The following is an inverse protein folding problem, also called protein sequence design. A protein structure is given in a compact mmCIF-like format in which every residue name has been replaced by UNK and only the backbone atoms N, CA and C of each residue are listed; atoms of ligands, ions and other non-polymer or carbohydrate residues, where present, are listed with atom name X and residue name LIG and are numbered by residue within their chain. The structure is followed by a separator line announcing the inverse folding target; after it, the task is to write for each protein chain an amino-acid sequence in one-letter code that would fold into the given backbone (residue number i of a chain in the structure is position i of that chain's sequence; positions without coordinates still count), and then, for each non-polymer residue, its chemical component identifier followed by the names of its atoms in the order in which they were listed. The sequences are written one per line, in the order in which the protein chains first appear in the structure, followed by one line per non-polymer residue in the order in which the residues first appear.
data_IF_657004810434
#
_entry.id   IF_657004810434
#
_cell.length_a   1.000
_cell.length_b   1.000
_cell.length_c   1.000
_cell.angle_alpha   90.00
_cell.angle_beta   90.00
_cell.angle_gamma   90.00
#
_symmetry.space_group_name_H-M   'P 1'
#
loop_
_entity.id
_entity.type
_entity.pdbx_description
1 polymer ?
#
# COMPACT_ATOMS: atom_id res chain seq x y z
N UNK A 1 -5.40 49.06 58.65
CA UNK A 1 -6.56 48.27 57.75
C UNK A 1 -5.35 47.37 56.56
N UNK A 2 -4.86 45.89 57.14
CA UNK A 2 -4.51 44.99 56.48
C UNK A 2 -5.16 44.29 55.69
N UNK A 3 -5.39 44.50 54.18
CA UNK A 3 -5.94 43.11 53.03
C UNK A 3 -4.62 42.34 53.18
N UNK A 4 -4.68 40.72 53.30
CA UNK A 4 -4.27 39.56 53.17
C UNK A 4 -4.74 39.03 51.81
N UNK A 5 -4.00 39.36 50.90
CA UNK A 5 -4.17 38.34 49.63
C UNK A 5 -3.50 36.70 49.75
N UNK A 6 -4.97 35.89 50.07
CA UNK A 6 -4.60 34.75 49.96
C UNK A 6 -4.66 34.46 48.17
N UNK A 7 -3.25 33.63 47.59
CA UNK A 7 -2.85 33.36 46.89
C UNK A 7 -3.74 31.41 46.46
N UNK A 8 -4.56 31.12 45.97
CA UNK A 8 -4.96 29.54 45.55
C UNK A 8 -3.82 29.39 44.32
N UNK A 9 -2.87 28.72 45.02
CA UNK A 9 -2.28 27.64 44.12
C UNK A 9 -3.47 26.21 44.07
N UNK A 10 -3.65 26.13 42.54
CA UNK A 10 -4.47 25.05 42.43
C UNK A 10 -4.68 24.24 41.00
N UNK A 11 -3.74 24.63 40.10
CA UNK A 11 -3.60 23.34 39.13
C UNK A 11 -3.20 22.44 39.60
N UNK A 12 -4.00 21.39 39.59
CA UNK A 12 -4.01 19.82 40.11
C UNK A 12 -3.62 19.62 38.53
N UNK A 13 -2.50 19.02 38.22
CA UNK A 13 -1.95 18.05 37.51
C UNK A 13 -2.09 16.51 37.40
N UNK A 14 -3.54 16.35 36.47
CA UNK A 14 -3.48 14.96 36.10
C UNK A 14 -2.78 14.42 35.30
N UNK A 15 -1.53 14.13 35.54
CA UNK A 15 -0.90 13.39 35.49
C UNK A 15 -0.70 11.87 36.21
N UNK A 16 -1.36 11.28 35.11
CA UNK A 16 -0.83 9.66 35.45
C UNK A 16 0.00 9.49 35.38
N UNK A 17 1.25 9.41 36.17
CA UNK A 17 2.81 8.99 35.87
C UNK A 17 2.47 7.47 36.07
N UNK A 18 2.17 7.00 35.01
CA UNK A 18 2.48 5.38 34.58
C UNK A 18 4.00 5.25 34.11
N UNK A 19 4.91 4.91 35.36
CA UNK A 19 6.06 4.09 35.17
C UNK A 19 6.52 3.92 33.83
N UNK A 20 7.12 4.15 32.91
CA UNK A 20 7.31 3.71 31.30
C UNK A 20 7.69 4.36 30.46
N UNK A 21 7.83 4.37 29.02
CA UNK A 21 8.59 5.07 28.47
C UNK A 21 7.18 4.51 26.90
N UNK A 22 6.83 5.85 26.63
CA UNK A 22 5.66 5.49 25.53
C UNK A 22 6.16 5.67 23.93
N UNK A 23 5.74 4.68 23.71
CA UNK A 23 6.48 4.71 21.82
C UNK A 23 5.04 5.00 20.96
N UNK A 24 5.30 6.25 20.36
CA UNK A 24 4.64 6.76 19.04
C UNK A 24 4.65 6.19 18.00
N UNK A 25 3.54 5.37 17.85
CA UNK A 25 3.61 4.77 16.44
C UNK A 25 2.40 5.35 15.19
N UNK A 26 3.10 5.84 14.20
CA UNK A 26 2.01 6.46 13.47
C UNK A 26 1.94 5.32 11.87
N UNK A 27 0.73 5.07 11.89
CA UNK A 27 0.00 4.22 10.81
C UNK A 27 -0.67 4.32 9.69
N UNK A 28 -1.31 3.49 8.78
CA UNK A 28 -2.32 3.72 7.59
C UNK A 28 -3.46 3.10 8.65
N UNK A 29 -4.73 3.91 8.37
CA UNK A 29 -5.94 3.38 8.58
C UNK A 29 -6.01 1.58 8.37
N UNK A 30 -5.62 0.55 7.91
CA UNK A 30 -6.03 -0.45 7.56
C UNK A 30 -6.60 -1.16 8.24
N UNK A 31 -7.17 -2.76 7.40
CA UNK A 31 -7.18 -4.20 8.60
C UNK A 31 -6.00 -4.88 9.33
N UNK A 32 -4.76 -4.55 8.74
CA UNK A 32 -4.04 -5.61 9.36
C UNK A 32 -2.99 -4.50 10.69
N UNK A 33 -3.47 -3.44 10.58
CA UNK A 33 -2.91 -2.30 11.50
C UNK A 33 -4.34 -2.20 12.50
N UNK A 34 -5.56 -2.27 12.21
CA UNK A 34 -6.49 -2.57 13.59
C UNK A 34 -6.19 -3.99 14.44
N UNK A 35 -5.81 -4.94 13.23
CA UNK A 35 -5.32 -6.34 14.48
C UNK A 35 -4.03 -5.85 14.93
N UNK A 36 -3.26 -5.05 15.00
CA UNK A 36 -2.20 -4.56 15.61
C UNK A 36 -2.47 -4.13 16.43
N UNK A 37 -3.49 -2.81 17.06
CA UNK A 37 -4.14 -2.36 17.49
C UNK A 37 -4.43 -3.36 18.88
N UNK A 38 -5.15 -4.03 17.93
CA UNK A 38 -6.21 -4.94 19.12
C UNK A 38 -5.49 -6.03 19.79
N UNK A 39 -3.99 -6.42 19.40
CA UNK A 39 -3.03 -6.84 20.01
C UNK A 39 -1.96 -6.37 21.09
N UNK A 40 -2.14 -4.95 20.78
CA UNK A 40 -0.70 -3.94 21.75
C UNK A 40 -0.91 -4.50 22.62
N UNK A 41 -2.55 -4.73 23.56
CA UNK A 41 -2.38 -5.13 25.54
C UNK A 41 -1.17 -5.77 25.40
N UNK A 42 -0.75 -7.16 24.93
CA UNK A 42 -0.47 -8.17 25.09
C UNK A 42 1.38 -7.87 25.16
N UNK A 43 1.53 -6.83 23.89
CA UNK A 43 2.69 -6.07 23.98
C UNK A 43 3.05 -5.78 25.22
N UNK A 44 2.56 -4.83 25.40
CA UNK A 44 2.50 -3.94 26.90
C UNK A 44 2.71 -5.10 27.89
N UNK A 45 1.81 -6.32 27.86
CA UNK A 45 1.73 -7.15 29.34
C UNK A 45 3.37 -7.56 29.45
N UNK A 46 3.86 -7.99 27.96
CA UNK A 46 4.95 -8.93 27.94
C UNK A 46 6.05 -7.77 28.31
N UNK A 47 6.21 -6.82 28.01
CA UNK A 47 6.80 -5.83 27.89
C UNK A 47 6.76 -4.85 29.06
N UNK A 48 6.67 -5.07 30.58
CA UNK A 48 6.14 -3.69 31.33
C UNK A 48 7.44 -2.78 31.54
N UNK A 49 6.75 -1.43 31.70
CA UNK A 49 7.17 -0.42 31.55
C UNK A 49 7.42 -0.07 30.07
N UNK A 50 6.66 -0.45 28.74
CA UNK A 50 6.78 -0.05 27.43
C UNK A 50 4.75 0.54 27.37
N UNK A 51 4.62 1.34 26.70
CA UNK A 51 2.99 2.06 26.81
C UNK A 51 3.03 2.21 24.98
N UNK A 52 2.53 2.25 24.22
CA UNK A 52 2.14 2.23 22.85
C UNK A 52 0.92 3.51 22.96
N UNK A 53 1.71 4.18 21.80
CA UNK A 53 0.55 5.79 21.42
C UNK A 53 -0.30 5.54 20.02
N UNK A 54 -1.08 4.99 19.27
CA UNK A 54 -1.22 4.62 17.96
C UNK A 54 -1.34 5.97 17.72
N UNK A 55 -0.85 6.50 16.24
CA UNK A 55 -1.79 7.65 15.57
C UNK A 55 -2.34 7.38 14.26
N UNK A 56 -3.20 6.95 13.96
CA UNK A 56 -3.66 5.83 12.83
C UNK A 56 -4.62 7.16 12.43
N UNK A 57 -4.00 7.31 11.16
CA UNK A 57 -4.31 8.06 9.93
C UNK A 57 -4.75 7.59 8.26
N UNK A 58 -5.73 7.94 7.83
CA UNK A 58 -6.07 7.86 6.40
C UNK A 58 -4.56 7.76 5.56
N UNK A 59 -5.00 7.20 4.61
CA UNK A 59 -3.46 6.89 4.07
C UNK A 59 -2.65 7.74 3.18
N UNK A 60 -3.68 8.95 2.52
CA UNK A 60 -2.71 10.09 2.43
C UNK A 60 -2.59 11.27 3.34
N UNK A 61 -3.12 11.13 4.74
CA UNK A 61 -2.80 12.10 6.07
C UNK A 61 -1.35 11.42 6.63
N UNK A 62 -1.86 10.26 6.57
CA UNK A 62 -0.44 9.44 7.36
C UNK A 62 0.86 9.66 6.03
N UNK A 63 0.72 9.45 4.92
CA UNK A 63 2.34 9.46 3.98
C UNK A 63 2.43 11.38 4.55
N UNK A 64 1.46 11.91 4.17
CA UNK A 64 1.82 13.78 3.95
C UNK A 64 2.80 13.82 5.75
N UNK A 65 1.67 13.12 6.62
CA UNK A 65 1.67 13.71 8.44
C UNK A 65 3.21 13.15 8.41
N UNK A 66 3.37 11.92 8.09
CA UNK A 66 4.93 10.94 8.19
C UNK A 66 6.05 11.75 7.85
N UNK A 67 6.34 12.27 6.38
CA UNK A 67 6.88 12.18 5.24
C UNK A 67 7.33 14.22 6.19
N UNK A 68 6.45 14.55 6.21
CA UNK A 68 6.84 15.84 6.95
C UNK A 68 7.36 15.62 8.30
N UNK A 69 7.51 14.71 9.21
CA UNK A 69 7.75 15.11 10.62
C UNK A 69 9.02 14.18 10.48
N UNK A 70 9.10 13.29 9.56
CA UNK A 70 10.88 12.81 9.37
C UNK A 70 11.81 13.97 8.76
N UNK A 71 10.98 14.33 7.74
CA UNK A 71 12.01 15.09 6.74
C UNK A 71 12.32 16.43 7.15
N UNK A 72 11.94 16.77 8.39
CA UNK A 72 11.95 18.31 9.46
C UNK A 72 12.49 17.65 10.81
N UNK A 73 13.15 16.34 11.11
CA UNK A 73 13.31 15.67 11.93
C UNK A 73 12.50 16.07 13.41
N UNK A 74 11.00 16.71 13.29
CA UNK A 74 10.21 16.71 14.53
C UNK A 74 10.05 16.00 15.84
N UNK A 75 10.77 14.95 15.57
CA UNK A 75 10.84 13.93 16.25
C UNK A 75 9.71 13.56 17.21
N UNK A 76 8.36 13.56 16.26
CA UNK A 76 6.81 13.04 16.65
C UNK A 76 6.90 11.18 16.87
N UNK A 77 7.20 10.58 16.35
CA UNK A 77 6.72 9.56 16.16
C UNK A 77 8.19 8.65 16.18
N UNK A 78 8.25 7.26 17.19
CA UNK A 78 9.15 6.49 17.46
C UNK A 78 9.28 5.29 16.12
N UNK A 79 8.06 4.81 15.91
CA UNK A 79 7.85 4.23 14.85
C UNK A 79 7.05 4.57 13.59
N UNK A 80 7.39 4.57 12.48
CA UNK A 80 6.34 5.29 11.05
C UNK A 80 6.27 3.94 10.12
N UNK A 81 4.96 3.91 9.97
CA UNK A 81 4.41 3.10 8.94
C UNK A 81 4.82 3.24 7.18
N UNK A 82 5.92 3.21 6.86
CA UNK A 82 6.59 3.54 5.76
C UNK A 82 6.15 1.80 4.33
N UNK A 83 6.89 2.69 3.41
CA UNK A 83 7.18 1.38 2.28
C UNK A 83 8.57 1.24 1.71
N UNK A 84 8.54 0.59 1.37
CA UNK A 84 10.01 0.49 0.22
C UNK A 84 9.80 1.50 -1.27
N UNK A 85 9.10 2.49 -1.54
CA UNK A 85 9.44 3.74 -1.95
C UNK A 85 10.11 4.38 -1.50
N UNK A 86 9.51 4.83 -0.13
CA UNK A 86 10.19 5.88 0.96
C UNK A 86 11.70 5.39 1.58
N UNK A 87 11.59 4.16 1.93
CA UNK A 87 12.61 3.86 2.69
C UNK A 87 14.54 3.86 2.22
N UNK A 88 14.51 3.37 0.75
CA UNK A 88 15.96 3.88 0.32
C UNK A 88 16.46 5.02 0.36
N UNK A 89 15.34 6.26 -0.31
CA UNK A 89 15.52 7.73 0.33
C UNK A 89 15.92 7.99 1.15
N UNK A 90 14.89 7.56 2.07
CA UNK A 90 15.07 8.03 3.48
C UNK A 90 16.17 7.39 4.66
N UNK A 91 16.91 6.52 4.08
CA UNK A 91 17.87 5.79 4.07
C UNK A 91 19.22 6.55 4.18
N UNK A 92 19.22 6.78 2.82
CA UNK A 92 20.32 7.74 1.87
C UNK A 92 20.36 9.14 2.35
N UNK A 93 19.33 9.78 2.81
CA UNK A 93 19.52 11.20 3.88
C UNK A 93 19.32 11.17 5.16
N UNK A 94 20.00 9.95 5.77
CA UNK A 94 20.12 9.93 7.05
C UNK A 94 19.15 10.02 7.29
N UNK A 95 17.71 9.52 7.38
CA UNK A 95 16.44 10.42 7.95
C UNK A 95 15.61 8.74 9.17
N UNK A 96 16.70 7.93 8.82
CA UNK A 96 16.35 6.37 9.44
C UNK A 96 17.43 5.41 9.94
N UNK A 97 16.91 4.97 11.13
CA UNK A 97 17.86 3.87 11.98
C UNK A 97 18.22 2.95 11.30
N UNK A 98 19.83 2.26 11.05
CA UNK A 98 19.90 0.96 10.59
C UNK A 98 19.29 0.27 11.54
N UNK A 99 18.60 -1.09 11.28
CA UNK A 99 17.59 -2.14 11.61
C UNK A 99 18.42 -3.44 11.66
N UNK A 100 19.44 -3.21 10.92
CA UNK A 100 20.41 -4.78 10.38
C UNK A 100 20.97 -5.30 12.02
N UNK A 101 21.68 -4.11 12.67
CA UNK A 101 22.00 -4.34 13.95
C UNK A 101 21.11 -4.83 14.74
N UNK A 102 19.87 -4.06 15.13
CA UNK A 102 19.11 -5.04 15.75
C UNK A 102 18.19 -5.87 15.70
N UNK A 103 18.39 -6.72 14.47
CA UNK A 103 17.81 -7.93 13.93
C UNK A 103 18.90 -8.68 14.30
N UNK A 104 20.03 -8.48 14.11
CA UNK A 104 21.20 -9.84 14.05
C UNK A 104 21.09 -9.87 15.90
N UNK A 105 21.03 -9.23 16.75
CA UNK A 105 20.82 -8.69 18.16
C UNK A 105 20.36 -9.59 18.86
N UNK A 106 18.75 -9.69 17.84
CA UNK A 106 17.62 -10.31 18.54
C UNK A 106 17.43 -11.84 18.45
N UNK A 107 17.58 -12.58 19.41
CA UNK A 107 17.62 -14.10 19.62
C UNK A 107 16.27 -14.75 19.11
N UNK A 108 16.47 -15.27 17.14
CA UNK A 108 15.29 -16.28 16.95
C UNK A 108 14.27 -15.47 16.11
N UNK A 109 14.73 -14.04 16.15
CA UNK A 109 14.08 -13.22 14.78
C UNK A 109 14.15 -13.49 13.64
N UNK A 110 14.86 -14.05 13.45
CA UNK A 110 15.14 -14.73 11.41
C UNK A 110 15.52 -13.73 10.37
N UNK A 111 15.80 -12.84 10.04
CA UNK A 111 16.19 -12.25 9.53
C UNK A 111 15.94 -12.47 7.59
N UNK A 112 16.93 -13.77 7.67
CA UNK A 112 16.84 -14.83 6.78
C UNK A 112 15.01 -15.42 6.37
N UNK A 113 14.00 -15.51 6.59
CA UNK A 113 13.22 -15.74 6.71
C UNK A 113 11.97 -14.94 5.63
N UNK A 114 12.94 -13.64 5.93
CA UNK A 114 11.82 -12.36 5.14
C UNK A 114 12.00 -12.73 3.63
N UNK A 115 10.86 -12.57 2.59
CA UNK A 115 11.33 -12.80 1.50
C UNK A 115 11.99 -11.77 0.91
N UNK A 116 13.09 -12.29 -0.19
CA UNK A 116 14.21 -11.41 -0.62
C UNK A 116 14.08 -10.76 -1.33
N UNK A 117 12.93 -10.28 -2.33
CA UNK A 117 12.74 -9.43 -3.00
C UNK A 117 11.91 -7.84 -2.30
N UNK A 118 11.37 -8.44 -0.71
CA UNK A 118 10.85 -7.17 0.10
C UNK A 118 11.68 -6.89 1.08
N UNK A 119 12.64 -7.92 1.37
CA UNK A 119 13.67 -7.42 2.57
C UNK A 119 14.35 -6.41 1.54
N UNK A 120 15.27 -6.88 0.53
CA UNK A 120 16.52 -5.97 -0.54
C UNK A 120 15.30 -4.67 -0.60
N UNK A 121 14.25 -4.59 -1.34
CA UNK A 121 13.85 -3.42 -1.46
C UNK A 121 13.41 -2.27 -0.11
N UNK A 122 13.67 -2.47 0.81
CA UNK A 122 13.59 -2.02 2.44
C UNK A 122 14.72 -1.92 2.92
N UNK A 123 16.05 -2.30 2.12
CA UNK A 123 17.46 -1.80 2.39
C UNK A 123 18.17 -0.59 1.41
N UNK A 124 19.02 -0.13 2.17
CA UNK A 124 20.05 0.74 1.52
C UNK A 124 21.14 0.32 1.47
N UNK A 125 22.53 0.61 0.47
CA UNK A 125 23.76 -0.31 1.11
C UNK A 125 24.19 -1.68 1.69
N UNK A 126 22.91 -2.46 1.28
CA UNK A 126 23.39 -3.87 2.16
C UNK A 126 22.47 -3.74 3.42
N UNK A 127 22.03 -2.63 4.17
CA UNK A 127 21.45 -2.96 5.46
C UNK A 127 20.06 -2.43 5.18
N UNK A 128 19.06 -3.23 6.57
CA UNK A 128 17.79 -2.86 6.45
C UNK A 128 17.68 -1.67 7.13
N UNK A 129 16.73 -0.83 6.63
CA UNK A 129 16.23 0.46 7.07
C UNK A 129 14.93 0.42 7.72
N UNK A 130 13.75 -0.61 6.69
CA UNK A 130 12.49 -0.66 8.00
C UNK A 130 12.27 -2.65 7.52
N UNK A 131 11.46 -2.39 8.23
CA UNK A 131 11.50 -4.23 8.50
C UNK A 131 9.06 -4.39 7.81
N UNK A 132 9.58 -5.46 7.03
CA UNK A 132 8.72 -6.07 5.99
C UNK A 132 7.44 -6.32 7.10
N UNK A 133 6.34 -5.48 7.58
CA UNK A 133 5.37 -5.99 7.95
C UNK A 133 4.33 -6.85 7.14
N UNK A 134 4.20 -6.07 6.00
CA UNK A 134 3.16 -7.10 4.73
C UNK A 134 3.94 -6.66 3.23
N UNK A 135 3.70 -7.72 2.40
CA UNK A 135 4.23 -7.15 0.73
C UNK A 135 3.06 -7.95 0.24
N UNK A 136 2.78 -6.74 -0.47
CA UNK A 136 1.68 -7.22 -2.02
C UNK A 136 2.34 -6.86 -3.45
N UNK A 137 1.18 -7.46 -4.07
CA UNK A 137 1.10 -7.38 -5.32
C UNK A 137 -0.12 -6.91 -5.50
N UNK A 138 -0.70 -6.90 -7.19
CA UNK A 138 -1.76 -6.56 -7.26
C UNK A 138 -2.44 -8.05 -8.20
N UNK A 139 -3.70 -8.29 -8.34
CA UNK A 139 -4.87 -8.91 -8.86
C UNK A 139 -6.36 -8.72 -9.21
N UNK A 140 -6.61 -9.32 -10.04
CA UNK A 140 -7.82 -9.29 -10.40
C UNK A 140 -8.69 -10.08 -9.15
N UNK A 141 -9.62 -9.58 -8.25
CA UNK A 141 -10.84 -10.26 -7.67
C UNK A 141 -11.69 -9.86 -8.28
N UNK A 142 -12.63 -11.08 -8.32
CA UNK A 142 -14.21 -11.28 -9.21
C UNK A 142 -14.78 -12.50 -8.46
N UNK A 143 -16.51 -12.35 -8.30
CA UNK A 143 -17.32 -13.03 -8.06
C UNK A 143 -17.37 -14.29 -8.90
N UNK A 144 -16.94 -15.27 -7.96
CA UNK A 144 -17.46 -16.73 -9.09
C UNK A 144 -18.81 -16.98 -9.23
N UNK A 145 -19.25 -17.00 -8.11
CA UNK A 145 -20.83 -16.96 -8.73
C UNK A 145 -21.47 -16.25 -9.51
N UNK A 146 -21.20 -14.81 -9.46
CA UNK A 146 -21.65 -14.19 -11.13
C UNK A 146 -20.85 -14.29 -12.11
N UNK A 147 -19.78 -14.82 -11.68
CA UNK A 147 -19.11 -15.21 -13.55
C UNK A 147 -20.09 -16.59 -13.78
N UNK A 148 -20.23 -17.20 -13.21
CA UNK A 148 -20.69 -18.87 -13.16
C UNK A 148 -22.28 -18.69 -13.92
N UNK A 149 -23.23 -17.63 -13.14
CA UNK A 149 -24.28 -17.47 -13.52
C UNK A 149 -24.44 -16.72 -14.85
N UNK A 150 -23.59 -16.11 -15.71
CA UNK A 150 -23.33 -14.99 -16.82
C UNK A 150 -22.54 -15.67 -17.93
N UNK A 151 -22.13 -17.54 -17.35
CA UNK A 151 -21.20 -18.37 -18.33
C UNK A 151 -20.13 -17.56 -18.59
N UNK A 152 -19.50 -16.79 -18.08
CA UNK A 152 -18.28 -16.48 -18.36
C UNK A 152 -17.32 -16.87 -17.10
N UNK A 153 -15.93 -17.26 -18.11
CA UNK A 153 -14.88 -18.15 -17.79
C UNK A 153 -13.49 -17.22 -17.36
N UNK A 154 -13.33 -16.50 -16.38
CA UNK A 154 -12.08 -15.99 -15.91
C UNK A 154 -10.74 -16.64 -15.83
N UNK A 155 -9.56 -16.44 -16.82
CA UNK A 155 -8.60 -17.06 -16.81
C UNK A 155 -7.56 -16.46 -16.34
N UNK A 156 -6.91 -17.63 -15.35
CA UNK A 156 -5.61 -17.57 -14.11
C UNK A 156 -4.62 -15.92 -15.08
N UNK A 157 -4.81 -15.64 -15.89
CA UNK A 157 -3.83 -14.62 -16.38
C UNK A 157 -5.07 -13.73 -17.44
N UNK A 158 -5.71 -13.26 -16.76
CA UNK A 158 -6.51 -12.29 -17.94
C UNK A 158 -6.06 -11.09 -19.03
N UNK A 159 -6.79 -10.75 -19.84
CA UNK A 159 -6.26 -9.48 -20.40
C UNK A 159 -7.38 -8.29 -19.74
N UNK A 160 -6.77 -6.77 -19.75
CA UNK A 160 -8.13 -6.01 -19.54
C UNK A 160 -9.02 -5.75 -20.82
N UNK A 161 -9.03 -6.63 -21.76
CA UNK A 161 -10.08 -6.63 -22.66
C UNK A 161 -10.81 -7.23 -22.53
N UNK A 162 -10.84 -9.11 -21.67
CA UNK A 162 -11.68 -9.48 -20.91
C UNK A 162 -12.34 -9.33 -19.19
N UNK A 163 -11.79 -8.67 -19.16
CA UNK A 163 -12.07 -7.62 -18.02
C UNK A 163 -13.15 -6.55 -17.87
N UNK A 164 -13.00 -5.92 -18.98
CA UNK A 164 -14.16 -5.35 -19.61
C UNK A 164 -14.56 -5.75 -20.27
N UNK A 165 -14.87 -6.96 -20.73
CA UNK A 165 -15.84 -7.27 -21.33
C UNK A 165 -17.05 -8.17 -20.40
N UNK A 166 -16.42 -8.68 -19.23
CA UNK A 166 -16.99 -9.28 -18.16
C UNK A 166 -17.84 -7.79 -17.14
N UNK A 167 -16.79 -6.65 -17.13
CA UNK A 167 -17.16 -5.61 -16.74
C UNK A 167 -18.91 -5.58 -16.92
N UNK A 168 -19.19 -5.32 -18.39
CA UNK A 168 -20.28 -4.76 -19.15
C UNK A 168 -21.26 -5.80 -19.08
N UNK A 169 -20.57 -6.96 -18.88
CA UNK A 169 -22.07 -8.30 -19.00
C UNK A 169 -22.58 -8.26 -17.22
N UNK A 170 -21.95 -7.83 -15.99
CA UNK A 170 -22.22 -8.55 -15.02
C UNK A 170 -22.99 -7.45 -14.48
N UNK A 171 -22.48 -5.48 -14.80
CA UNK A 171 -22.77 -4.45 -14.77
C UNK A 171 -24.33 -4.08 -15.06
N UNK A 172 -25.15 -4.54 -13.70
CA UNK A 172 -26.53 -3.89 -13.94
C UNK A 172 -27.06 -2.64 -12.30
N UNK A 173 -27.92 -2.90 -12.16
CA UNK A 173 -28.90 -1.88 -11.30
C UNK A 173 -28.72 -2.37 -9.99
N UNK A 174 -27.82 -3.65 -9.60
CA UNK A 174 -27.93 -3.72 -8.18
C UNK A 174 -26.22 -3.83 -8.26
N UNK A 175 -25.53 -4.20 -8.93
CA UNK A 175 -23.85 -4.68 -8.57
C UNK A 175 -23.10 -3.79 -10.01
N UNK A 176 -22.17 -3.16 -9.74
CA UNK A 176 -21.13 -2.43 -10.47
C UNK A 176 -20.08 -4.06 -11.21
N UNK A 177 -20.30 -3.68 -12.53
CA UNK A 177 -19.52 -4.13 -13.20
C UNK A 177 -17.82 -4.59 -12.50
N UNK A 178 -17.26 -3.30 -12.39
CA UNK A 178 -15.71 -3.57 -11.69
C UNK A 178 -16.20 -2.25 -10.63
N UNK A 179 -14.93 -2.21 -9.33
CA UNK A 179 -14.67 -1.16 -8.59
C UNK A 179 -12.99 -0.82 -8.77
N UNK A 180 -12.88 0.39 -9.38
CA UNK A 180 -11.56 0.94 -9.52
C UNK A 180 -11.42 1.87 -8.58
N UNK A 181 -10.29 2.29 -8.28
CA UNK A 181 -9.97 3.71 -7.48
C UNK A 181 -9.63 4.61 -8.67
N UNK A 182 -10.43 6.19 -8.10
CA UNK A 182 -10.39 7.37 -8.59
C UNK A 182 -10.15 8.30 -7.70
N UNK A 183 -9.81 8.08 -6.21
CA UNK A 183 -9.31 9.20 -5.69
C UNK A 183 -8.33 9.53 -5.71
N UNK A 184 -8.09 11.10 -5.60
CA UNK A 184 -6.87 11.62 -5.84
C UNK A 184 -5.81 11.13 -4.56
N UNK A 185 -4.82 10.97 -5.27
CA UNK A 185 -3.02 10.82 -4.23
C UNK A 185 -2.71 9.78 -5.02
N UNK A 186 -1.20 9.85 -4.70
CA UNK A 186 -0.07 9.08 -5.75
C UNK A 186 -0.06 7.59 -5.06
N UNK A 187 -0.54 7.37 -3.87
CA UNK A 187 -0.63 6.38 -3.20
C UNK A 187 -2.60 5.47 -3.70
N UNK A 188 -3.25 6.51 -3.99
CA UNK A 188 -4.75 5.86 -4.40
C UNK A 188 -4.79 5.68 -5.84
N UNK A 189 -5.41 6.75 -6.57
CA UNK A 189 -5.51 6.16 -8.03
C UNK A 189 -4.69 5.78 -9.21
N UNK A 190 -3.21 6.33 -8.68
CA UNK A 190 -2.02 6.00 -9.45
C UNK A 190 -1.54 4.68 -9.06
N UNK A 191 -1.53 4.36 -8.03
CA UNK A 191 -1.20 2.57 -7.48
C UNK A 191 -1.65 1.71 -8.58
N UNK A 192 -3.22 1.38 -8.87
CA UNK A 192 -3.85 0.69 -9.39
C UNK A 192 -3.38 1.39 -11.15
N UNK A 193 -3.52 2.52 -11.22
CA UNK A 193 -4.14 2.75 -12.69
C UNK A 193 -2.15 2.99 -13.59
N UNK A 194 -1.02 3.14 -12.65
CA UNK A 194 0.16 3.24 -13.51
C UNK A 194 0.47 1.51 -14.10
N UNK A 195 -0.39 0.66 -12.91
CA UNK A 195 0.51 -0.56 -13.62
C UNK A 195 -0.54 -0.93 -15.09
N UNK A 196 -1.87 -0.80 -15.06
CA UNK A 196 -2.53 -0.63 -16.03
C UNK A 196 -1.29 0.28 -17.34
N UNK A 197 -1.28 1.43 -16.84
CA UNK A 197 0.18 2.55 -18.04
C UNK A 197 0.87 1.70 -18.77
N UNK A 198 1.87 0.70 -17.34
CA UNK A 198 2.51 -0.53 -17.76
C UNK A 198 2.10 -1.20 -18.94
N UNK A 199 1.06 -1.68 -18.45
CA UNK A 199 0.28 -3.16 -19.41
C UNK A 199 0.08 -2.37 -20.81
N UNK A 200 -0.56 -1.66 -21.12
CA UNK A 200 -0.69 -0.40 -22.37
C UNK A 200 0.29 -0.21 -23.03
N UNK A 201 1.75 -0.45 -21.85
CA UNK A 201 3.44 -0.14 -23.15
C UNK A 201 3.98 1.47 -22.70
N UNK A 202 2.87 1.92 -21.77
CA UNK A 202 2.83 3.73 -21.50
C UNK A 202 4.72 3.66 -20.83
N UNK A 203 4.73 4.73 -20.46
CA UNK A 203 5.77 5.02 -19.51
C UNK A 203 5.69 6.54 -18.69
N UNK A 204 6.85 6.70 -17.69
CA UNK A 204 6.47 8.31 -17.40
C UNK A 204 7.19 8.96 -18.21
N UNK A 205 8.27 8.25 -18.24
CA UNK A 205 9.87 8.71 -18.66
C UNK A 205 10.64 7.93 -19.98
N UNK A 206 11.12 8.53 -20.98
CA UNK A 206 11.93 7.97 -21.85
C UNK A 206 13.33 7.53 -20.83
N UNK A 207 14.57 6.98 -21.37
CA UNK A 207 15.71 7.02 -20.85
C UNK A 207 16.36 8.34 -21.10
N UNK A 208 16.25 9.38 -21.87
CA UNK A 208 16.25 10.25 -21.26
C UNK A 208 15.63 11.53 -20.43
N UNK A 209 15.14 10.51 -19.64
CA UNK A 209 13.88 11.70 -19.00
C UNK A 209 13.12 12.70 -19.54
N UNK A 210 13.09 12.13 -20.88
CA UNK A 210 11.66 12.86 -21.79
C UNK A 210 10.18 12.73 -21.44
N UNK A 211 9.36 13.32 -20.32
CA UNK A 211 8.16 13.15 -19.74
C UNK A 211 7.20 12.56 -20.97
N UNK A 212 6.82 11.39 -20.74
CA UNK A 212 5.95 10.49 -21.77
C UNK A 212 4.37 10.61 -21.46
N UNK A 213 3.97 11.53 -20.12
CA UNK A 213 2.63 10.91 -20.02
C UNK A 213 1.16 11.57 -20.84
N UNK A 214 1.56 12.16 -22.47
CA UNK A 214 0.61 12.44 -23.34
C UNK A 214 1.17 11.54 -24.72
N UNK A 215 1.83 10.64 -24.40
CA UNK A 215 1.99 9.73 -25.59
C UNK A 215 0.93 8.54 -25.36
N UNK A 216 0.86 8.03 -27.21
CA UNK A 216 -0.25 7.19 -27.22
C UNK A 216 -0.86 6.52 -26.56
N UNK A 217 0.10 5.45 -26.14
CA UNK A 217 0.13 4.17 -25.01
C UNK A 217 -0.63 4.69 -23.82
N UNK A 218 0.30 6.13 -22.74
CA UNK A 218 -1.07 6.87 -21.71
C UNK A 218 -1.59 7.30 -22.18
N UNK A 219 -2.24 7.54 -23.35
CA UNK A 219 -3.66 8.23 -23.84
C UNK A 219 -4.35 6.86 -23.73
N UNK A 220 -4.00 5.84 -24.42
CA UNK A 220 -5.08 4.93 -24.63
C UNK A 220 -5.22 3.85 -22.90
N UNK A 221 -4.13 3.71 -22.50
CA UNK A 221 -4.26 3.14 -21.12
C UNK A 221 -4.99 3.79 -20.28
N UNK A 222 -5.27 5.70 -20.11
CA UNK A 222 -5.79 6.12 -19.02
C UNK A 222 -7.21 6.37 -19.87
N UNK A 223 -7.62 6.51 -20.83
CA UNK A 223 -9.03 6.38 -21.72
C UNK A 223 -9.77 5.19 -21.38
N UNK A 224 -8.90 3.78 -21.61
CA UNK A 224 -9.49 2.98 -20.90
C UNK A 224 -10.26 2.43 -19.74
N UNK A 225 -9.22 2.88 -18.76
CA UNK A 225 -9.41 2.67 -17.31
C UNK A 225 -10.29 4.02 -16.70
N UNK A 226 -10.34 5.13 -17.63
CA UNK A 226 -11.05 6.14 -17.01
C UNK A 226 -13.00 5.93 -17.71
N UNK A 227 -12.95 5.37 -18.94
CA UNK A 227 -14.26 4.70 -19.87
C UNK A 227 -14.79 3.39 -18.73
N UNK A 228 -14.09 2.73 -18.12
CA UNK A 228 -14.34 1.73 -17.69
C UNK A 228 -15.02 1.51 -16.44
N UNK A 229 -14.31 2.49 -15.51
CA UNK A 229 -15.15 2.80 -14.73
C UNK A 229 -15.86 3.92 -14.77
N UNK A 230 -16.02 4.67 -15.77
CA UNK A 230 -17.68 5.38 -15.64
C UNK A 230 -18.69 4.65 -16.25
N UNK A 231 -18.28 3.72 -17.02
CA UNK A 231 -19.60 3.25 -18.06
C UNK A 231 -20.03 1.78 -16.77
N UNK A 232 -19.35 0.91 -16.18
CA UNK A 232 -19.27 -0.20 -15.78
C UNK A 232 -18.99 0.09 -14.21
N UNK A 233 -18.27 0.90 -13.91
CA UNK A 233 -17.58 1.28 -12.50
C UNK A 233 -18.98 1.79 -10.90
N UNK A 234 -18.46 1.49 -10.20
CA UNK A 234 -19.22 2.15 -8.91
C UNK A 234 -19.53 3.62 -9.17
N UNK A 235 -20.62 4.04 -8.53
CA UNK A 235 -21.16 5.44 -8.41
C UNK A 235 -19.76 5.77 -7.45
N UNK A 236 -20.01 7.46 -7.32
CA UNK A 236 -18.78 8.24 -7.02
C UNK A 236 -17.37 7.86 -7.20
N UNK A 237 -16.59 7.14 -8.20
CA UNK A 237 -15.35 6.20 -8.38
C UNK A 237 -14.48 7.62 -8.27
N UNK A 238 -14.67 9.00 -8.12
CA UNK A 238 -13.83 9.27 -7.97
C UNK A 238 -12.81 9.88 -6.92
N UNK A 239 -13.97 9.77 -5.83
CA UNK A 239 -13.98 9.71 -4.39
C UNK A 239 -13.90 8.08 -3.49
N UNK A 240 -13.48 7.26 -4.47
CA UNK A 240 -13.26 5.56 -3.83
C UNK A 240 -11.74 5.74 -4.29
N UNK A 241 -11.05 4.82 -3.12
CA UNK A 241 -9.95 4.13 -3.07
C UNK A 241 -9.73 2.70 -2.92
N UNK A 242 -8.60 2.41 -1.67
CA UNK A 242 -9.21 0.95 -1.70
C UNK A 242 -9.90 0.27 -0.75
N UNK A 243 -10.46 1.60 0.48
CA UNK A 243 -11.31 0.96 1.32
C UNK A 243 -12.35 0.94 1.03
N UNK A 244 -12.93 2.22 0.06
CA UNK A 244 -14.18 2.40 -0.01
C UNK A 244 -14.54 1.19 -1.58
N UNK A 245 -13.92 0.53 -2.28
CA UNK A 245 -13.36 -0.71 -3.37
C UNK A 245 -13.76 -1.93 -2.06
N UNK A 246 -12.81 -2.26 -1.45
CA UNK A 246 -12.89 -3.16 -0.14
C UNK A 246 -14.66 -3.28 -0.03
N UNK A 247 -14.82 -2.69 0.79
CA UNK A 247 -16.03 -2.35 0.80
C UNK A 247 -17.52 -2.81 -0.09
N UNK A 248 -17.16 -1.88 -1.58
CA UNK A 248 -18.18 -2.30 -2.39
C UNK A 248 -18.41 -4.04 -2.19
N UNK A 249 -16.64 -4.58 -3.02
CA UNK A 249 -16.94 -5.55 -3.21
C UNK A 249 -17.06 -6.70 -2.08
N UNK A 250 -16.58 -6.52 -0.76
CA UNK A 250 -17.10 -7.20 0.13
C UNK A 250 -18.43 -7.58 0.82
N UNK A 251 -19.54 -6.07 0.41
CA UNK A 251 -20.87 -6.34 0.58
C UNK A 251 -21.20 -6.91 -0.52
N UNK A 252 -20.52 -6.85 -1.81
CA UNK A 252 -21.31 -7.58 -2.62
C UNK A 252 -22.04 -6.97 -3.44
N UNK A 253 -21.66 -5.27 -3.91
CA UNK A 253 -22.09 -4.39 -4.20
C UNK A 253 -21.42 -4.10 -5.98
N UNK A 254 -20.12 -5.03 -6.17
CA UNK A 254 -19.56 -4.99 -7.37
C UNK A 254 -19.10 -6.25 -7.41
N UNK A 255 -18.95 -6.56 -8.88
CA UNK A 255 -18.62 -7.91 -9.51
C UNK A 255 -17.04 -8.32 -9.18
N UNK A 256 -16.52 -6.91 -9.48
CA UNK A 256 -15.09 -7.64 -9.51
C UNK A 256 -14.19 -6.19 -9.36
N UNK A 257 -12.52 -6.14 -8.80
CA UNK A 257 -11.90 -4.99 -8.28
C UNK A 257 -10.55 -5.96 -8.42
N UNK A 258 -9.94 -4.82 -9.21
CA UNK A 258 -8.90 -4.75 -9.50
C UNK A 258 -7.80 -4.05 -8.61
N UNK A 259 -6.47 -4.86 -7.52
CA UNK A 259 -6.44 -3.93 -6.73
C UNK A 259 -5.18 -4.54 -6.19
N UNK A 260 -4.54 -4.61 -4.21
CA UNK A 260 -3.75 -4.99 -3.63
C UNK A 260 -4.03 -6.58 -3.51
N UNK A 261 -2.98 -7.25 -3.39
CA UNK A 261 -3.12 -8.85 -2.83
C UNK A 261 -3.30 -8.67 -1.39
N UNK A 262 -3.43 -7.41 -0.46
CA UNK A 262 -3.60 -7.66 0.92
C UNK A 262 -5.18 -7.50 0.63
N UNK A 263 -6.02 -7.06 0.01
CA UNK A 263 -7.23 -6.72 0.37
C UNK A 263 -7.93 -8.29 0.56
N UNK A 264 -7.67 -9.67 0.11
CA UNK A 264 -7.81 -10.67 0.93
C UNK A 264 -8.27 -10.89 2.74
N UNK A 265 -7.58 -9.74 3.22
CA UNK A 265 -8.02 -10.06 4.81
C UNK A 265 -9.36 -9.50 4.88
N UNK A 266 -9.69 -8.47 3.94
CA UNK A 266 -11.62 -7.78 4.11
C UNK A 266 -12.25 -8.75 3.36
N UNK A 267 -11.89 -9.20 2.22
CA UNK A 267 -12.98 -9.98 1.29
C UNK A 267 -12.64 -11.40 2.15
N UNK A 268 -12.11 -12.15 2.60
CA UNK A 268 -12.47 -13.73 3.21
C UNK A 268 -12.52 -13.43 4.79
N UNK A 269 -13.12 -12.53 5.56
CA UNK A 269 -13.17 -11.71 7.01
C UNK A 269 -14.91 -12.38 6.96
N UNK A 270 -14.84 -13.62 7.82
CA UNK A 270 -15.88 -14.11 8.21
C UNK A 270 -17.22 -13.11 8.77
N UNK A 271 -16.71 -12.09 9.65
CA UNK A 271 -17.07 -10.94 10.49
C UNK A 271 -17.79 -9.70 9.69
N UNK A 272 -17.43 -9.45 8.47
CA UNK A 272 -17.49 -8.46 7.55
C UNK A 272 -17.34 -8.37 6.43
N UNK A 273 -16.93 -9.65 5.74
CA UNK A 273 -17.64 -9.61 4.60
C UNK A 273 -19.11 -11.08 3.87
N UNK A 274 -19.79 -10.48 3.27
CA UNK A 274 -20.58 -11.23 2.59
C UNK A 274 -20.27 -11.98 1.60
N UNK A 275 -19.03 -11.85 0.92
CA UNK A 275 -19.21 -12.39 -0.36
C UNK A 275 -17.76 -13.43 0.19
N UNK A 276 -17.44 -13.98 1.31
CA UNK A 276 -16.67 -15.24 1.77
C UNK A 276 -16.78 -16.52 0.92
N UNK A 277 -15.37 -16.91 0.82
CA UNK A 277 -15.27 -18.04 -0.58
C UNK A 277 -16.15 -18.42 -2.01
N UNK A 278 -16.39 -16.70 -2.07
CA UNK A 278 -17.31 -16.66 -3.38
C UNK A 278 -16.23 -15.34 -4.77
N UNK A 279 -15.49 -15.30 -3.95
CA UNK A 279 -14.01 -14.66 -4.53
C UNK A 279 -12.87 -15.31 -5.21
N UNK A 280 -13.12 -15.35 -6.56
CA UNK A 280 -11.74 -15.94 -7.71
C UNK A 280 -10.59 -15.16 -7.50
N UNK A 281 -9.53 -15.56 -7.60
CA UNK A 281 -8.32 -14.21 -8.16
C UNK A 281 -7.50 -14.79 -9.31
N UNK A 282 -6.89 -13.69 -10.14
CA UNK A 282 -6.30 -14.00 -10.72
C UNK A 282 -5.28 -13.10 -11.32
N UNK A 283 -3.69 -13.24 -11.95
CA UNK A 283 -3.03 -12.30 -12.17
C UNK A 283 -3.82 -10.79 -12.36
N UNK A 284 -2.52 -9.85 -12.64
CA UNK A 284 -2.94 -8.72 -13.08
C UNK A 284 -3.39 -8.47 -13.81
N UNK A 285 -4.27 -8.02 -14.48
CA UNK A 285 -4.92 -7.95 -15.86
C UNK A 285 -3.64 -7.77 -17.50
N UNK A 286 -3.44 -8.51 -18.59
CA UNK A 286 -2.32 -7.72 -19.07
C UNK A 286 -2.70 -7.13 -19.88
N UNK A 287 -2.10 -6.28 -21.53
CA UNK A 287 -2.96 -5.39 -22.52
C UNK A 287 -1.51 -6.14 -24.01
N UNK A 288 -0.50 -5.37 -23.58
CA UNK A 288 0.85 -5.71 -24.47
C UNK A 288 1.86 -6.42 -23.41
N UNK A 289 1.73 -6.29 -22.48
CA UNK A 289 2.80 -6.90 -21.42
C UNK A 289 2.07 -7.08 -20.17
N UNK A 290 2.50 -8.60 -20.04
CA UNK A 290 1.93 -9.44 -18.78
C UNK A 290 2.84 -9.04 -17.99
N UNK A 291 2.37 -10.15 -16.58
CA UNK A 291 3.18 -9.61 -15.55
C UNK A 291 3.22 -8.42 -14.80
N UNK A 292 2.25 -7.78 -14.97
CA UNK A 292 2.00 -6.46 -14.42
C UNK A 292 1.44 -5.94 -12.91
N UNK A 293 1.80 -7.16 -12.31
CA UNK A 293 1.30 -7.00 -10.97
C UNK A 293 2.69 -5.30 -9.70
N UNK A 294 2.11 -4.96 -9.41
CA UNK A 294 3.23 -4.15 -8.39
C UNK A 294 4.03 -4.94 -7.77
N UNK A 295 5.38 -4.24 -7.21
CA UNK A 295 5.90 -5.12 -5.69
C UNK A 295 5.75 -3.73 -4.99
N UNK A 296 5.40 -3.92 -3.55
CA UNK A 296 4.87 -3.10 -2.29
C UNK A 296 4.88 -3.65 -1.52
N UNK A 297 5.76 -2.81 -0.57
CA UNK A 297 5.95 -3.21 0.88
C UNK A 297 5.42 -2.35 1.94
N UNK A 298 4.77 -2.36 3.05
CA UNK A 298 4.48 -1.58 3.96
C UNK A 298 5.25 -2.63 5.55
N UNK A 299 5.62 -1.44 6.02
CA UNK A 299 6.98 -1.58 6.36
C UNK A 299 6.85 -0.68 7.95
N UNK A 300 7.98 -1.23 9.37
CA UNK A 300 8.10 -0.51 10.04
C UNK A 300 9.44 0.17 10.26
N UNK A 301 9.61 1.62 9.87
CA UNK A 301 10.60 2.11 10.35
C UNK A 301 11.27 2.60 11.69
N UNK A 302 12.24 2.61 12.14
CA UNK A 302 12.06 4.02 13.29
C UNK A 302 13.12 4.68 12.90
N UNK A 303 12.60 6.22 12.85
CA UNK A 303 13.33 7.38 12.64
C UNK A 303 14.71 7.97 13.53
N UNK A 304 15.21 8.15 12.85
CA UNK A 304 16.66 8.63 13.49
C UNK A 304 16.93 9.77 14.73
N UNK A 305 15.00 10.32 14.67
CA UNK A 305 15.17 11.24 15.59
C UNK A 305 14.21 10.72 17.03
N UNK A 306 14.21 9.17 16.83
CA UNK A 306 13.80 8.57 17.98
C UNK A 306 14.14 8.77 19.06
N UNK A 307 13.84 9.15 20.36
CA UNK A 307 14.49 9.44 21.61
C UNK A 307 14.39 7.71 22.09
N UNK A 308 13.73 6.84 21.41
CA UNK A 308 13.88 6.10 22.40
C UNK A 308 13.65 4.19 21.34
N UNK A 309 15.11 4.29 20.83
CA UNK A 309 15.03 3.34 19.76
C UNK A 309 15.00 2.06 20.22
N UNK A 310 15.15 1.65 21.45
CA UNK A 310 15.45 0.23 21.67
C UNK A 310 13.84 0.07 22.25
N UNK A 311 13.42 0.47 22.61
CA UNK A 311 11.78 0.30 22.80
C UNK A 311 10.88 0.29 21.49
N UNK A 312 11.03 1.14 20.45
CA UNK A 312 11.08 0.82 19.29
C UNK A 312 10.97 -0.10 18.61
N UNK A 313 12.30 -0.47 18.59
CA UNK A 313 12.88 -2.00 18.21
C UNK A 313 12.09 -3.38 19.01
N UNK A 314 11.98 -3.50 20.26
CA UNK A 314 11.10 -4.28 20.62
C UNK A 314 9.73 -4.64 19.84
N UNK A 315 8.98 -2.93 19.61
CA UNK A 315 7.69 -3.17 19.80
C UNK A 315 7.65 -3.74 18.07
N UNK A 316 8.66 -3.59 17.22
CA UNK A 316 8.98 -3.48 15.41
C UNK A 316 8.91 -4.97 15.32
N UNK A 317 10.13 -5.56 16.52
CA UNK A 317 10.48 -6.79 16.05
C UNK A 317 9.43 -8.08 16.65
N UNK A 318 8.53 -7.57 17.43
CA UNK A 318 7.33 -8.17 18.24
C UNK A 318 6.17 -8.39 16.63
N UNK A 319 6.17 -7.39 16.53
CA UNK A 319 4.73 -7.11 15.21
C UNK A 319 5.07 -7.72 14.20
N UNK A 320 6.91 -7.84 13.62
CA UNK A 320 6.76 -8.36 12.44
C UNK A 320 7.63 -10.13 13.10
N UNK A 321 7.45 -10.34 14.20
CA UNK A 321 8.02 -11.69 14.06
C UNK A 321 7.07 -13.60 13.81
N UNK A 322 7.83 -14.35 13.92
CA UNK A 322 6.82 -15.48 13.19
C UNK A 322 5.59 -15.68 14.70
N UNK A 323 6.00 -15.36 15.70
CA UNK A 323 4.90 -15.56 16.77
C UNK A 323 3.57 -14.30 16.55
N UNK A 324 4.26 -13.36 16.39
CA UNK A 324 2.98 -11.99 15.68
C UNK A 324 1.93 -12.97 14.77
N UNK A 325 2.44 -13.35 13.83
CA UNK A 325 1.71 -13.73 12.53
C UNK A 325 0.92 -14.91 13.17
N UNK A 326 1.67 -16.01 14.01
CA UNK A 326 0.79 -16.93 14.62
C UNK A 326 -0.30 -16.88 15.26
N UNK A 327 0.23 -15.86 16.33
CA UNK A 327 -0.94 -14.86 17.32
C UNK A 327 -2.14 -14.94 16.27
N UNK A 328 -1.88 -13.64 15.22
CA UNK A 328 -3.02 -13.36 14.76
C UNK A 328 -4.04 -14.45 13.86
N UNK A 329 -3.21 -15.14 13.35
CA UNK A 329 -3.63 -16.42 12.95
C UNK A 329 -4.51 -17.03 14.03
N UNK A 330 -4.40 -17.54 15.04
CA UNK A 330 -4.62 -18.01 16.50
C UNK A 330 -5.90 -18.13 16.89
N UNK A 331 -6.15 -16.55 16.87
CA UNK A 331 -6.64 -15.49 17.97
C UNK A 331 -7.74 -14.44 16.72
N UNK A 332 -7.25 -13.97 15.38
CA UNK A 332 -8.16 -13.47 14.70
C UNK A 332 -8.30 -13.83 13.32
N UNK A 333 -7.88 -15.16 12.83
CA UNK A 333 -7.85 -16.13 11.79
C UNK A 333 -6.96 -16.13 10.62
N UNK A 334 -6.72 -16.99 10.03
CA UNK A 334 -5.90 -17.03 9.33
C UNK A 334 -5.77 -16.55 7.91
N UNK A 335 -6.90 -16.26 7.87
CA UNK A 335 -7.18 -15.32 6.33
C UNK A 335 -6.99 -13.72 6.73
N UNK A 336 -6.63 -13.11 8.37
CA UNK A 336 -6.21 -11.83 8.65
C UNK A 336 -4.60 -11.52 8.58
N UNK A 337 -3.61 -12.86 8.20
CA UNK A 337 -2.39 -12.74 8.56
C UNK A 337 -2.00 -12.09 7.72
N UNK A 338 -1.18 -10.96 7.70
CA UNK A 338 -0.31 -9.98 7.33
C UNK A 338 0.60 -11.11 5.74
N UNK A 339 0.26 -11.38 4.92
CA UNK A 339 0.79 -11.63 3.66
C UNK A 339 1.89 -11.45 3.27
N UNK A 340 3.22 -12.12 2.77
CA UNK A 340 3.89 -11.58 1.67
C UNK A 340 5.09 -11.11 2.60
N UNK A 341 5.14 -11.17 3.95
CA UNK A 341 6.16 -10.50 4.82
C UNK A 341 7.46 -12.27 4.75
N UNK A 342 7.03 -13.14 5.49
CA UNK A 342 8.04 -14.20 5.64
C UNK A 342 7.64 -15.87 4.61
N UNK A 343 8.85 -16.15 4.34
CA UNK A 343 8.63 -17.73 3.79
C UNK A 343 8.08 -18.53 4.53
N UNK A 344 7.96 -18.83 5.84
CA UNK A 344 7.82 -19.35 6.93
C UNK A 344 6.03 -19.78 6.99
N UNK A 345 5.41 -18.68 6.32
CA UNK A 345 4.10 -18.14 7.08
C UNK A 345 3.76 -19.25 5.57
N UNK A 346 3.90 -18.68 4.30
CA UNK A 346 3.14 -20.13 3.56
C UNK A 346 3.43 -21.63 3.56
N UNK A 347 4.19 -22.07 4.80
CA UNK A 347 4.54 -23.49 5.21
C UNK A 347 3.86 -23.99 6.07
N UNK A 348 2.76 -22.94 7.22
CA UNK A 348 1.89 -23.30 8.12
C UNK A 348 1.43 -23.71 7.23
N UNK A 349 0.34 -25.38 8.15
CA UNK A 349 -0.70 -26.06 7.22
C UNK A 349 -1.75 -25.16 7.40
N UNK A 350 -2.37 -24.54 8.40
CA UNK A 350 -3.58 -23.28 8.77
C UNK A 350 -3.76 -22.49 7.65
N UNK A 351 -2.31 -21.74 7.50
CA UNK A 351 -2.31 -20.55 6.66
C UNK A 351 -2.72 -21.06 5.21
N UNK A 352 -2.13 -22.13 4.92
CA UNK A 352 -2.29 -22.77 3.65
C UNK A 352 -3.54 -23.09 3.26
N UNK A 353 -4.25 -23.48 4.46
CA UNK A 353 -6.08 -23.85 4.22
C UNK A 353 -6.53 -22.76 3.87
N UNK A 354 -6.56 -21.88 4.53
CA UNK A 354 -7.04 -20.12 4.92
C UNK A 354 -6.59 -19.90 3.24
N UNK A 355 -5.51 -19.58 3.14
CA UNK A 355 -4.70 -18.91 1.70
C UNK A 355 -5.28 -19.98 0.39
N UNK A 356 -6.00 -21.01 0.55
CA UNK A 356 -6.04 -21.69 -0.59
C UNK A 356 -5.97 -21.30 -1.97
N UNK A 357 -7.22 -20.19 -1.84
CA UNK A 357 -7.85 -19.41 -3.08
C UNK A 357 -6.61 -18.57 -3.87
N UNK A 358 -6.06 -17.87 -3.03
CA UNK A 358 -5.27 -16.55 -3.11
C UNK A 358 -4.12 -16.84 -2.67
N UNK A 359 -3.26 -17.51 -2.14
CA UNK A 359 -1.67 -17.60 -1.41
C UNK A 359 -1.01 -17.82 -2.69
N UNK A 360 -1.46 -18.97 -3.32
CA UNK A 360 0.08 -18.80 -4.74
C UNK A 360 -0.05 -18.13 -5.59
N UNK A 361 -1.44 -16.96 -6.06
CA UNK A 361 -1.10 -16.17 -6.99
C UNK A 361 -0.52 -15.07 -6.58
N UNK A 362 -0.76 -14.77 -5.03
CA UNK A 362 -0.23 -13.50 -4.65
C UNK A 362 1.42 -13.63 -4.34
N UNK A 363 2.11 -15.18 -4.10
CA UNK A 363 3.17 -15.42 -3.87
C UNK A 363 3.72 -15.13 -5.22
N UNK A 364 3.56 -15.61 -6.71
CA UNK A 364 3.86 -15.26 -7.84
C UNK A 364 3.61 -14.06 -8.37
N UNK A 365 2.52 -13.18 -8.06
CA UNK A 365 2.70 -12.06 -8.40
C UNK A 365 3.46 -10.94 -7.68
N UNK A 366 3.98 -11.27 -6.50
CA UNK A 366 4.79 -10.76 -6.04
C UNK A 366 6.91 -11.00 -6.42
N UNK A 367 6.92 -12.07 -6.80
CA UNK A 367 8.11 -12.84 -7.36
C UNK A 367 8.14 -12.43 -9.07
N UNK A 368 6.85 -12.37 -9.74
CA UNK A 368 6.90 -11.96 -11.06
C UNK A 368 6.74 -10.58 -11.23
N UNK A 369 6.76 -9.33 -10.22
CA UNK A 369 7.06 -8.38 -10.29
C UNK A 369 8.51 -7.29 -10.61
N UNK A 370 8.63 -7.26 -11.35
CA UNK A 370 10.42 -6.34 -11.98
C UNK A 370 9.84 -4.94 -11.86
N UNK A 371 10.67 -4.24 -10.95
CA UNK A 371 10.76 -2.61 -11.14
C UNK A 371 11.93 -1.98 -11.48
N UNK A 372 12.83 -2.93 -12.39
CA UNK A 372 13.70 -2.46 -13.01
C UNK A 372 13.34 -2.54 -14.36
N UNK A 373 12.24 -3.08 -14.86
CA UNK A 373 11.74 -3.24 -15.89
C UNK A 373 9.86 -3.38 -15.96
N UNK A 374 9.68 -2.13 -15.46
CA UNK A 374 8.39 -2.03 -15.39
C UNK A 374 7.18 -1.96 -16.33
N UNK A 375 7.47 -1.24 -17.76
CA UNK A 375 7.30 -1.47 -19.11
C UNK A 375 7.94 -2.52 -19.93
N UNK A 376 7.55 -2.08 -21.78
CA UNK A 376 7.85 -2.82 -22.60
C UNK A 376 8.82 -2.04 -22.77
N UNK A 377 9.42 -0.49 -23.00
CA UNK A 377 10.27 -0.03 -23.18
C UNK A 377 11.32 0.22 -21.64
N UNK A 378 12.66 0.52 -22.29
CA UNK A 378 13.40 1.06 -20.88
C UNK A 378 12.82 2.45 -20.38
N UNK A 379 13.05 2.39 -19.33
CA UNK A 379 12.67 3.88 -18.23
C UNK A 379 14.42 3.51 -17.29
N UNK A 380 14.08 5.20 -17.21
CA UNK A 380 15.70 5.79 -16.21
C UNK A 380 15.36 5.55 -14.80
N UNK A 381 14.19 5.11 -14.55
CA UNK A 381 14.11 4.81 -13.47
C UNK A 381 13.15 3.83 -12.56
N UNK A 382 13.48 3.13 -11.04
CA UNK A 382 13.21 1.82 -10.39
C UNK A 382 11.37 2.31 -10.40
N UNK A 383 10.91 1.25 -10.23
CA UNK A 383 9.39 1.22 -9.93
C UNK A 383 8.16 0.69 -10.54
N UNK A 384 7.54 -0.20 -10.30
CA UNK A 384 6.65 -0.51 -10.88
C UNK A 384 4.72 0.20 -10.84
N UNK A 385 4.53 0.68 -9.67
CA UNK A 385 3.20 1.31 -9.43
C UNK A 385 3.66 3.15 -9.09
N UNK A 386 4.96 2.92 -8.52
CA UNK A 386 5.44 4.29 -8.14
C UNK A 386 7.13 4.41 -8.74
N UNK A 387 7.35 5.64 -9.21
CA UNK A 387 8.61 6.14 -9.45
C UNK A 387 9.31 6.63 -8.26
N UNK A 388 10.40 5.57 -8.09
CA UNK A 388 11.55 5.96 -7.16
C UNK A 388 12.30 6.76 -7.24
N UNK A 389 11.92 8.03 -7.54
CA UNK A 389 12.07 9.59 -7.32
C UNK A 389 11.89 10.51 -6.30
N UNK A 390 12.59 11.09 -5.61
CA UNK A 390 12.40 12.05 -4.49
C UNK A 390 11.06 13.37 -4.66
N UNK A 391 11.42 13.25 -6.51
CA UNK A 391 10.09 14.18 -6.28
C UNK A 391 8.69 13.75 -6.85
N UNK A 392 8.75 12.20 -6.78
CA UNK A 392 7.59 11.82 -7.18
C UNK A 392 6.19 11.54 -6.08
N UNK A 393 6.36 11.81 -4.88
CA UNK A 393 5.25 12.53 -3.87
C UNK A 393 4.65 13.88 -4.63
N UNK A 394 5.00 14.77 -4.70
CA UNK A 394 4.36 16.05 -5.15
C UNK A 394 3.96 16.03 -6.59
N UNK A 395 4.81 15.05 -7.52
CA UNK A 395 4.27 15.24 -8.90
C UNK A 395 3.14 14.20 -8.96
N UNK A 396 3.28 12.78 -8.73
CA UNK A 396 2.26 11.94 -8.47
C UNK A 396 0.48 12.09 -7.79
N UNK A 397 0.97 13.11 -6.74
CA UNK A 397 -0.43 14.04 -6.08
C UNK A 397 -0.93 14.88 -7.27
N UNK A 398 -0.23 15.74 -7.88
CA UNK A 398 -0.60 16.84 -8.96
C UNK A 398 -1.00 15.80 -10.14
N UNK A 399 -0.51 15.15 -10.69
CA UNK A 399 -1.00 13.89 -11.47
C UNK A 399 -2.45 13.28 -10.70
N UNK A 400 -2.55 13.18 -10.20
CA UNK A 400 -3.35 12.04 -9.59
C UNK A 400 -4.92 13.02 -9.41
N UNK A 401 -4.84 14.25 -9.33
CA UNK A 401 -5.63 15.25 -9.31
C UNK A 401 -6.07 15.38 -10.64
N UNK A 402 -5.75 15.36 -11.70
CA UNK A 402 -5.99 15.71 -12.69
C UNK A 402 -7.09 14.55 -13.26
N UNK A 403 -6.11 13.23 -12.88
CA UNK A 403 -6.76 11.72 -13.25
C UNK A 403 -7.70 11.68 -12.81
N UNK A 404 -8.18 12.19 -11.21
CA UNK A 404 -9.29 11.65 -10.81
C UNK A 404 -10.37 12.84 -11.77
N UNK A 405 -10.05 14.24 -11.69
CA UNK A 405 -11.29 14.56 -12.41
C UNK A 405 -11.47 14.64 -13.77
N UNK A 406 -10.77 13.74 -14.49
CA UNK A 406 -11.24 13.10 -15.57
C UNK A 406 -12.63 11.92 -14.99
N UNK A 407 -11.97 11.10 -14.04
CA UNK A 407 -12.94 9.95 -14.00
C UNK A 407 -14.04 10.83 -13.60
N UNK A 408 -13.72 11.69 -12.54
CA UNK A 408 -15.37 12.62 -12.79
C UNK A 408 -15.93 13.20 -13.76
N UNK A 409 -15.35 12.91 -14.54
CA UNK A 409 -15.98 13.75 -16.42
C UNK A 409 -15.78 15.86 -16.20
N UNK A 410 -14.77 16.02 -15.34
CA UNK A 410 -14.33 17.75 -14.84
C UNK A 410 -13.67 17.91 -16.38
N UNK A 411 -13.24 17.00 -16.99
CA UNK A 411 -12.24 17.80 -17.72
C UNK A 411 -11.97 16.22 -18.92
N UNK A 412 -11.62 16.53 -19.82
CA UNK A 412 -11.22 15.29 -20.72
C UNK A 412 -9.88 14.39 -20.33
N UNK A 413 -9.65 12.93 -20.91
CA UNK A 413 -8.22 12.20 -20.24
C UNK A 413 -7.56 13.55 -21.22
N UNK A 414 -7.50 13.72 -22.22
CA UNK A 414 -6.30 14.60 -22.84
C UNK A 414 -6.29 15.43 -22.43
N UNK A 415 -6.77 16.51 -21.73
CA UNK A 415 -6.79 17.66 -20.70
C UNK A 415 -6.22 17.76 -19.59
N UNK A 416 -6.31 16.09 -19.18
CA UNK A 416 -5.90 15.92 -17.75
C UNK A 416 -3.96 15.47 -17.91
N UNK A 417 -4.30 14.32 -18.80
CA UNK A 417 -2.67 14.61 -19.02
C UNK A 417 -1.93 15.32 -19.89
N UNK A 418 -2.39 16.05 -20.39
CA UNK A 418 -1.72 17.86 -21.18
C UNK A 418 -0.98 18.10 -19.55
N UNK A 419 -2.04 18.55 -19.06
CA UNK A 419 -1.28 18.94 -17.64
C UNK A 419 -0.64 17.94 -16.59
N UNK A 420 -0.73 16.65 -16.79
CA UNK A 420 0.02 15.90 -15.98
C UNK A 420 1.87 15.64 -16.98
N UNK A 421 1.48 16.17 -18.27
CA UNK A 421 2.81 15.84 -18.99
C UNK A 421 3.55 17.91 -18.82
N UNK A 422 3.23 18.81 -17.99
CA UNK A 422 3.83 19.74 -17.95
C UNK A 422 4.58 19.28 -16.89
N UNK A 423 3.85 19.25 -16.04
CA UNK A 423 4.59 18.48 -14.55
C UNK A 423 5.51 17.68 -14.39
N UNK A 424 5.75 16.67 -14.83
CA UNK A 424 6.70 15.55 -15.14
C UNK A 424 7.29 16.01 -16.30
N UNK A 425 7.29 17.47 -17.14
CA UNK A 425 8.47 18.11 -17.99
C UNK A 425 9.19 18.67 -16.86
N UNK A 426 8.79 19.36 -16.37
CA UNK A 426 9.62 20.14 -15.11
C UNK A 426 10.22 19.11 -14.01
N UNK A 427 9.97 18.10 -13.66
CA UNK A 427 10.87 17.12 -13.41
C UNK A 427 12.24 16.31 -14.05
N UNK A 428 11.83 15.98 -15.50
CA UNK A 428 12.21 15.12 -15.95
C UNK A 428 13.93 16.64 -16.26
N UNK A 429 13.22 17.22 -16.66
CA UNK A 429 14.36 18.61 -16.81
C UNK A 429 16.15 18.80 -15.62
N UNK A 430 15.48 18.47 -14.79
CA UNK A 430 16.38 18.07 -13.23
C UNK A 430 16.86 17.31 -13.50
N UNK A 431 16.88 16.34 -14.02
CA UNK A 431 17.34 14.87 -14.75
C UNK A 431 18.45 14.91 -15.68
N UNK A 432 17.79 15.86 -16.50
CA UNK A 432 18.51 15.90 -18.02
C UNK A 432 19.74 17.02 -17.71
N UNK A 433 19.66 17.98 -17.19
CA UNK A 433 20.31 18.77 -16.27
C UNK A 433 21.62 17.87 -15.67
N UNK A 434 21.55 17.14 -14.75
CA UNK A 434 21.84 16.66 -13.83
C UNK A 434 23.19 15.17 -14.68
N UNK A 435 23.03 14.94 -16.00
CA UNK A 435 23.43 14.62 -16.58
C UNK A 435 25.05 14.58 -17.58
N UNK A 436 24.81 16.55 -17.77
CA UNK A 436 25.36 17.21 -18.61
C UNK A 436 27.40 17.53 -17.67
#
# INVERSE_FOLDING_TARGET
MTLVLSGCAGAGSFGGDGDGTTITVAIVSNSQMSDAISLAPEFEAENPGINLKFVSLSENEARAKITASVATGGGEFDVVMISNFETPQWAENGWLTNLSEYANETPGYDEADFIPTLKESLSYEGSMYSVPFYGESSFLMYRKDLMQEAGITMPEEPTWQEVADAAAKLDNDDVSGICLRGKPGWGEVLAPLDTVINAFGGRWYDENWNAQLDSPQVEEAVQFYVDLVRTHGQAGAATSGFSECGTQLSQGNTAMWYDATSAVSVLEDPTSSNVVGKIGYAKAPSAVKGDNGWLYSWALGIPKTSENPDEAWKFVSWMTSKEYLNKVGNELGWERVPPGSRLSTYEIPEYKKASAAYGQVTLDSINGADPNKPTVDPVPYTGVQFLTIPEFQDLGTRVSQQISAAVAGQISVKDALAQAQQYAEVVGKTYQEGQG
#
